data_IF_457321407227
#
_entry.id   IF_457321407227
#
_cell.length_a   1.000
_cell.length_b   1.000
_cell.length_c   1.000
_cell.angle_alpha   90.00
_cell.angle_beta   90.00
_cell.angle_gamma   90.00
#
_symmetry.space_group_name_H-M   'P 1'
#
loop_
_entity.id
_entity.type
_entity.pdbx_description
1 polymer ?
#
# COMPACT_ATOMS: atom_id res chain seq x y z
N UNK A 1 -10.71 15.16 27.86
CA UNK A 1 -10.49 14.63 26.78
C UNK A 1 -11.41 14.77 25.45
N UNK A 2 -10.44 15.03 24.34
CA UNK A 2 -11.36 16.12 23.43
C UNK A 2 -12.41 14.53 23.00
N UNK A 3 -13.46 15.15 22.49
CA UNK A 3 -14.96 13.96 22.41
C UNK A 3 -14.40 13.60 20.85
N UNK A 4 -14.02 12.31 20.81
CA UNK A 4 -13.38 11.90 19.58
C UNK A 4 -15.19 11.54 18.87
N UNK A 5 -15.83 12.19 17.40
CA UNK A 5 -17.00 12.19 16.96
C UNK A 5 -15.88 11.26 15.55
N UNK A 6 -17.05 10.90 14.75
CA UNK A 6 -17.23 9.98 13.14
C UNK A 6 -16.56 10.93 12.46
N UNK A 7 -16.50 12.06 12.85
CA UNK A 7 -16.06 12.70 11.55
C UNK A 7 -13.79 13.14 11.52
N UNK A 8 -14.03 12.88 13.03
CA UNK A 8 -12.19 12.93 13.41
C UNK A 8 -11.75 11.40 12.82
N UNK A 9 -12.39 9.99 13.61
CA UNK A 9 -12.24 8.85 13.19
C UNK A 9 -11.83 9.07 11.55
N UNK A 10 -13.07 9.22 11.19
CA UNK A 10 -12.81 9.06 9.47
C UNK A 10 -12.10 10.22 8.49
N UNK A 11 -11.27 11.38 9.46
CA UNK A 11 -10.33 12.18 8.80
C UNK A 11 -8.64 11.15 9.15
N UNK A 12 -9.39 10.47 10.34
CA UNK A 12 -7.36 10.36 11.12
C UNK A 12 -7.35 8.75 9.59
N UNK A 13 -8.65 7.87 9.35
CA UNK A 13 -8.63 6.94 8.60
C UNK A 13 -7.80 6.77 7.29
N UNK A 14 -8.32 7.89 6.36
CA UNK A 14 -7.86 8.69 5.75
C UNK A 14 -6.67 8.87 5.30
N UNK A 15 -6.18 9.78 6.59
CA UNK A 15 -4.56 10.28 6.68
C UNK A 15 -3.83 8.91 6.67
N UNK A 16 -4.28 7.91 7.28
CA UNK A 16 -3.39 6.68 7.90
C UNK A 16 -3.44 5.89 6.49
N UNK A 17 -4.37 5.61 6.08
CA UNK A 17 -4.76 5.04 4.57
C UNK A 17 -3.79 5.02 3.23
N UNK A 18 -3.81 7.11 3.24
CA UNK A 18 -3.17 7.53 2.48
C UNK A 18 -1.89 7.54 2.98
N UNK A 19 -1.12 7.54 3.81
CA UNK A 19 0.39 7.02 3.90
C UNK A 19 0.76 5.75 4.09
N UNK A 20 0.19 4.92 4.05
CA UNK A 20 0.06 3.78 3.62
C UNK A 20 0.63 3.17 1.90
N UNK A 21 -0.58 3.68 1.34
CA UNK A 21 -0.32 3.55 0.20
C UNK A 21 0.70 4.90 -0.86
N UNK A 22 1.17 5.94 -0.13
CA UNK A 22 2.50 6.46 -0.16
C UNK A 22 3.67 5.99 0.03
N UNK A 23 3.99 5.06 0.91
CA UNK A 23 5.17 4.15 1.42
C UNK A 23 4.94 2.89 0.18
N UNK A 24 3.66 2.38 0.37
CA UNK A 24 3.91 1.40 -0.96
C UNK A 24 4.04 1.68 -2.30
N UNK A 25 3.81 2.84 -2.55
CA UNK A 25 4.23 3.46 -4.15
C UNK A 25 5.73 3.50 -4.30
N UNK A 26 6.33 4.54 -2.92
CA UNK A 26 7.70 4.68 -2.96
C UNK A 26 8.25 3.61 -2.79
N UNK A 27 8.11 2.22 -2.53
CA UNK A 27 8.61 1.21 -2.20
C UNK A 27 8.74 0.48 -3.69
N UNK A 28 8.01 0.43 -4.20
CA UNK A 28 7.84 -0.48 -5.39
C UNK A 28 8.89 0.54 -6.44
N UNK A 29 8.36 2.19 -6.49
CA UNK A 29 9.26 2.71 -7.34
C UNK A 29 11.01 2.67 -7.42
N UNK A 30 11.08 2.19 -6.04
CA UNK A 30 12.48 2.04 -5.47
C UNK A 30 12.87 0.40 -6.13
N UNK A 31 11.89 -0.27 -5.73
CA UNK A 31 12.47 -2.26 -5.84
C UNK A 31 12.25 -1.74 -7.71
N UNK A 32 11.53 -1.54 -8.26
CA UNK A 32 11.59 -1.36 -10.11
C UNK A 32 13.09 -1.39 -10.82
N UNK A 33 14.12 -0.49 -9.99
CA UNK A 33 15.38 -0.06 -10.57
C UNK A 33 16.36 -1.55 -9.98
N UNK A 34 15.73 -2.77 -9.42
CA UNK A 34 16.75 -3.80 -9.16
C UNK A 34 16.08 -4.98 -9.93
N UNK A 35 14.91 -4.90 -10.76
CA UNK A 35 13.85 -5.93 -11.07
C UNK A 35 14.60 -6.26 -12.76
N UNK A 36 15.29 -6.05 -13.42
CA UNK A 36 15.93 -6.46 -14.75
C UNK A 36 15.97 -7.79 -14.85
N UNK A 37 16.50 -8.19 -13.81
CA UNK A 37 16.41 -10.30 -13.83
C UNK A 37 15.12 -10.36 -13.48
N UNK A 38 14.10 -9.99 -13.11
CA UNK A 38 12.95 -10.60 -12.90
C UNK A 38 11.67 -9.66 -13.67
N UNK A 39 11.77 -9.69 -15.07
CA UNK A 39 10.07 -9.00 -16.12
C UNK A 39 9.14 -9.30 -15.59
N UNK A 40 8.74 -10.66 -15.09
CA UNK A 40 7.17 -10.54 -14.81
C UNK A 40 6.85 -9.93 -13.77
N UNK A 41 7.80 -10.22 -12.42
CA UNK A 41 7.58 -8.96 -11.08
C UNK A 41 7.46 -7.71 -11.45
N UNK A 42 8.78 -7.41 -12.48
CA UNK A 42 8.72 -6.01 -12.82
C UNK A 42 7.23 -5.39 -13.68
N UNK A 43 6.81 -6.64 -14.31
CA UNK A 43 5.39 -6.00 -15.11
C UNK A 43 4.24 -6.16 -14.15
N UNK A 44 4.24 -6.78 -13.36
CA UNK A 44 3.35 -6.77 -12.07
C UNK A 44 3.37 -5.27 -11.09
N UNK A 45 4.50 -5.17 -10.62
CA UNK A 45 4.61 -3.88 -10.24
C UNK A 45 4.56 -2.87 -11.04
N UNK A 46 4.94 -2.82 -12.21
CA UNK A 46 4.36 -1.36 -12.89
C UNK A 46 3.00 -1.50 -12.88
N UNK A 47 2.31 -2.13 -13.29
CA UNK A 47 0.45 -2.23 -13.28
C UNK A 47 0.27 -1.81 -11.54
N UNK A 48 0.72 -2.38 -10.55
CA UNK A 48 0.12 -2.33 -9.29
C UNK A 48 0.53 -0.71 -8.92
N UNK A 49 1.66 -0.47 -9.21
CA UNK A 49 2.40 1.18 -9.45
C UNK A 49 0.59 2.73 -9.65
N UNK A 50 0.38 2.17 -10.88
CA UNK A 50 -0.91 2.51 -11.92
C UNK A 50 -1.88 2.18 -10.71
N UNK A 51 -2.20 1.78 -10.10
CA UNK A 51 -3.24 1.21 -9.35
C UNK A 51 -3.53 1.91 -7.95
N UNK A 52 -2.28 2.20 -7.42
CA UNK A 52 -1.82 2.82 -6.68
C UNK A 52 -2.06 4.51 -6.45
N UNK A 53 -1.32 4.57 -7.56
CA UNK A 53 -2.12 6.18 -7.89
C UNK A 53 -3.03 6.50 -7.91
N UNK A 54 -4.03 5.69 -8.44
CA UNK A 54 -5.45 5.97 -8.76
C UNK A 54 -6.13 5.61 -7.56
N UNK A 55 -5.68 4.83 -6.56
CA UNK A 55 -6.40 4.75 -5.07
C UNK A 55 -5.97 5.95 -4.12
N UNK A 56 -4.75 6.42 -4.40
CA UNK A 56 -3.86 8.28 -3.66
C UNK A 56 -4.99 9.14 -4.08
N UNK A 57 -5.27 9.03 -5.49
CA UNK A 57 -6.72 9.77 -5.76
C UNK A 57 -7.81 9.92 -5.66
N UNK A 58 -8.10 8.62 -5.25
CA UNK A 58 -9.66 8.52 -4.41
C UNK A 58 -9.71 8.82 -2.71
N UNK A 59 -8.69 8.79 -2.03
CA UNK A 59 -7.89 9.00 -0.71
C UNK A 59 -8.04 10.92 -0.47
N UNK A 60 -7.27 11.45 -1.53
CA UNK A 60 -7.29 12.59 -1.83
C UNK A 60 -8.52 13.25 -2.11
N UNK A 61 -8.99 12.87 -3.04
CA UNK A 61 -10.49 13.70 -2.87
C UNK A 61 -11.43 12.98 -2.00
N UNK A 62 -11.56 12.26 -1.47
CA UNK A 62 -11.91 12.25 0.15
C UNK A 62 -11.62 13.17 1.13
N UNK A 63 -10.03 13.08 1.13
CA UNK A 63 -9.66 14.03 2.26
C UNK A 63 -10.40 15.55 1.61
N UNK A 64 -9.98 15.77 0.25
CA UNK A 64 -10.70 17.14 -0.07
C UNK A 64 -11.90 17.95 0.87
N UNK A 65 -12.87 16.32 0.31
CA UNK A 65 -14.09 17.03 1.07
C UNK A 65 -14.32 16.81 2.40
N UNK A 66 -13.34 16.41 2.74
CA UNK A 66 -13.08 16.40 4.33
C UNK A 66 -12.93 17.68 4.81
N UNK A 67 -11.99 18.24 4.04
CA UNK A 67 -11.26 19.16 4.27
C UNK A 67 -12.13 21.03 4.07
N UNK A 68 -12.95 21.08 2.51
CA UNK A 68 -13.83 21.96 2.86
C UNK A 68 -15.09 21.53 3.67
N UNK A 69 -15.44 20.53 4.17
CA UNK A 69 -16.16 20.56 5.39
C UNK A 69 -15.58 20.78 6.73
N UNK A 70 -14.02 20.54 6.93
CA UNK A 70 -13.51 21.25 8.00
C UNK A 70 -13.43 23.03 7.90
N UNK A 71 -13.47 23.60 7.00
CA UNK A 71 -13.74 25.21 7.20
C UNK A 71 -14.46 25.38 8.45
N UNK A 72 -15.09 24.07 8.78
CA UNK A 72 -16.10 24.80 10.36
C UNK A 72 -15.98 24.24 11.63
N UNK A 73 -14.62 23.43 11.70
CA UNK A 73 -14.22 22.06 12.27
C UNK A 73 -12.38 22.56 12.49
N UNK A 74 -11.87 23.24 13.33
CA UNK A 74 -11.11 23.75 13.25
C UNK A 74 -10.18 22.79 14.92
N UNK A 75 -9.78 21.81 14.77
CA UNK A 75 -9.27 21.07 15.18
C UNK A 75 -7.94 20.05 15.17
N UNK A 76 -6.79 20.34 16.06
CA UNK A 76 -5.37 19.52 16.25
C UNK A 76 -5.40 18.15 15.96
N UNK A 77 -4.94 17.64 14.63
CA UNK A 77 -4.56 16.32 14.13
C UNK A 77 -3.40 16.03 14.38
N UNK A 78 -2.92 15.66 15.85
CA UNK A 78 -1.45 14.90 15.90
C UNK A 78 -1.04 13.64 15.32
N UNK A 79 -0.30 14.12 14.00
CA UNK A 79 0.13 12.80 13.37
C UNK A 79 0.74 11.75 14.04
N UNK A 80 -0.13 10.58 14.03
CA UNK A 80 0.56 9.28 14.91
C UNK A 80 1.05 8.43 13.41
N UNK A 81 1.76 9.25 12.76
CA UNK A 81 2.91 8.19 12.26
C UNK A 81 3.79 7.31 12.86
N UNK A 82 2.90 6.38 13.10
CA UNK A 82 3.93 5.44 14.19
C UNK A 82 4.39 4.85 13.22
N UNK A 83 5.42 4.44 12.44
CA UNK A 83 6.63 4.35 11.42
C UNK A 83 6.44 2.28 11.62
N UNK A 84 6.10 1.30 11.47
CA UNK A 84 6.00 0.03 11.35
C UNK A 84 7.28 -0.25 10.46
N UNK A 85 8.37 -0.87 11.89
CA UNK A 85 10.03 -0.56 11.31
C UNK A 85 10.68 -1.05 9.76
N UNK A 86 11.38 0.23 9.23
CA UNK A 86 11.85 -0.02 8.40
C UNK A 86 13.08 -1.41 8.65
N UNK A 87 13.27 -2.47 7.98
CA UNK A 87 14.06 -3.36 8.17
C UNK A 87 15.06 -3.71 7.59
N UNK A 88 16.17 -3.00 8.66
CA UNK A 88 17.48 -2.65 8.60
C UNK A 88 17.81 -4.42 8.05
N UNK A 89 18.51 -4.39 6.20
CA UNK A 89 18.83 -5.47 5.78
C UNK A 89 19.65 -5.29 4.74
N UNK A 90 19.70 -3.68 4.26
CA UNK A 90 20.88 -3.15 2.89
C UNK A 90 22.25 -4.25 2.91
N UNK A 91 22.65 -5.21 3.35
CA UNK A 91 23.68 -6.20 3.40
C UNK A 91 23.28 -7.36 3.30
N UNK A 92 22.41 -7.87 3.34
CA UNK A 92 21.67 -9.07 3.44
C UNK A 92 21.41 -10.03 2.48
N UNK A 93 21.84 -11.31 2.12
CA UNK A 93 21.38 -11.99 0.77
C UNK A 93 20.04 -11.93 0.91
N UNK A 94 19.58 -12.44 -0.25
CA UNK A 94 17.85 -12.75 -0.50
C UNK A 94 17.11 -11.40 -0.64
N UNK A 95 17.60 -10.44 -0.73
CA UNK A 95 17.21 -9.09 -0.70
C UNK A 95 15.67 -9.20 -1.87
N UNK A 96 15.75 -9.82 -3.02
CA UNK A 96 14.46 -9.35 -4.03
C UNK A 96 13.47 -10.74 -3.45
N UNK A 97 13.85 -11.55 -2.47
CA UNK A 97 12.67 -12.90 -1.91
C UNK A 97 12.38 -12.05 -1.01
N UNK A 98 12.89 -11.10 0.00
CA UNK A 98 12.67 -10.50 0.84
C UNK A 98 11.26 -9.46 0.85
N UNK A 99 11.98 -8.30 -0.31
CA UNK A 99 11.47 -7.61 -1.18
C UNK A 99 10.07 -8.36 -1.80
N UNK A 100 10.10 -9.18 -2.46
CA UNK A 100 8.98 -10.08 -2.86
C UNK A 100 7.98 -10.59 -1.71
N UNK A 101 8.69 -11.41 -0.22
CA UNK A 101 7.29 -11.53 0.36
C UNK A 101 6.92 -10.40 1.20
N UNK A 102 7.69 -9.33 1.92
CA UNK A 102 7.29 -8.13 2.00
C UNK A 102 6.35 -7.42 0.98
N UNK A 103 5.96 -7.34 0.37
CA UNK A 103 4.99 -7.02 -1.06
C UNK A 103 3.65 -7.67 -0.98
N UNK A 104 4.12 -9.33 -0.86
CA UNK A 104 3.17 -9.92 -0.61
C UNK A 104 2.16 -9.73 0.69
N UNK A 105 3.00 -9.57 1.76
CA UNK A 105 2.06 -9.64 2.79
C UNK A 105 1.55 -8.00 2.65
N UNK A 106 2.58 -6.96 2.75
CA UNK A 106 1.59 -5.69 2.62
C UNK A 106 0.20 -5.52 2.31
N UNK A 107 -0.46 -5.96 0.46
CA UNK A 107 -1.33 -6.30 0.19
C UNK A 107 -2.65 -6.44 1.50
N UNK A 108 -2.14 -7.69 2.00
CA UNK A 108 -3.39 -7.62 3.18
C UNK A 108 -3.33 -6.80 3.79
N UNK A 109 -2.37 -5.80 4.77
CA UNK A 109 -2.53 -4.85 5.29
C UNK A 109 -3.10 -3.68 4.74
N UNK A 110 -2.78 -3.62 3.44
CA UNK A 110 -3.65 -2.23 2.24
C UNK A 110 -5.32 -2.98 2.56
N UNK A 111 -5.70 -3.75 1.89
CA UNK A 111 -6.98 -5.06 1.79
C UNK A 111 -7.76 -4.86 3.54
N UNK A 112 -6.86 -4.99 4.83
CA UNK A 112 -8.03 -4.78 5.99
C UNK A 112 -8.09 -3.10 6.25
N UNK A 113 -7.06 -2.29 5.61
CA UNK A 113 -7.07 -1.11 6.27
C UNK A 113 -8.17 -0.06 5.09
N UNK A 114 -8.18 -0.54 3.46
CA UNK A 114 -9.69 0.62 2.85
C UNK A 114 -10.74 -0.91 3.45
N UNK A 115 -11.03 -2.21 3.93
CA UNK A 115 -12.40 -2.66 4.34
C UNK A 115 -12.99 -2.28 5.56
N UNK A 116 -11.78 -1.64 6.64
CA UNK A 116 -12.04 -0.87 7.76
C UNK A 116 -12.42 0.67 6.99
N UNK A 117 -11.45 1.07 6.59
CA UNK A 117 -11.98 2.87 6.37
C UNK A 117 -13.27 2.77 5.00
N UNK A 118 -14.03 1.66 4.49
CA UNK A 118 -15.30 1.67 4.11
C UNK A 118 -16.45 1.32 5.30
N UNK A 119 -16.23 1.07 6.22
CA UNK A 119 -16.97 1.07 6.93
C UNK A 119 -17.35 2.23 8.00
N UNK A 120 -15.89 2.67 8.12
CA UNK A 120 -15.65 4.17 8.63
C UNK A 120 -16.45 5.58 8.28
N UNK A 121 -15.98 5.02 6.75
CA UNK A 121 -17.02 5.71 6.15
C UNK A 121 -18.36 5.90 5.57
N UNK A 122 -19.31 4.66 5.55
CA UNK A 122 -20.40 4.74 5.74
C UNK A 122 -20.92 5.28 7.08
N UNK A 123 -20.40 5.11 8.27
CA UNK A 123 -20.70 5.43 9.51
C UNK A 123 -20.67 7.06 9.47
N UNK A 124 -19.51 7.63 8.54
CA UNK A 124 -19.70 8.60 8.80
C UNK A 124 -20.42 9.73 7.79
N UNK A 125 -21.15 8.95 6.81
CA UNK A 125 -22.39 9.08 6.34
C UNK A 125 -21.83 9.20 4.62
N UNK A 126 -20.68 8.82 4.49
CA UNK A 126 -19.98 9.69 2.74
C UNK A 126 -20.61 7.84 2.06
N UNK A 127 -21.59 7.50 1.84
CA UNK A 127 -21.64 6.12 1.15
C UNK A 127 -21.40 5.95 -0.06
N UNK A 128 -21.05 6.90 -0.57
CA UNK A 128 -20.65 6.58 -1.68
C UNK A 128 -18.92 7.05 -1.85
N UNK A 129 -18.16 7.51 -0.85
CA UNK A 129 -16.69 6.92 -0.92
C UNK A 129 -16.32 5.58 -0.61
N UNK A 130 -17.13 4.80 0.32
CA UNK A 130 -17.30 3.41 0.64
C UNK A 130 -17.66 2.08 -0.48
N UNK A 131 -17.93 2.66 -1.38
CA UNK A 131 -17.83 1.66 -2.98
C UNK A 131 -16.52 2.12 -3.41
N UNK A 132 -15.81 3.45 -3.20
CA UNK A 132 -14.67 3.31 -3.93
C UNK A 132 -13.41 2.38 -3.02
N UNK A 133 -13.44 2.78 -1.78
CA UNK A 133 -12.86 1.81 -0.70
C UNK A 133 -13.25 0.53 -0.51
N UNK A 134 -14.40 0.11 -1.34
CA UNK A 134 -14.78 -1.39 -1.39
C UNK A 134 -13.86 -1.78 -3.05
N UNK A 135 -13.70 -1.04 -4.10
CA UNK A 135 -13.20 -1.19 -5.23
C UNK A 135 -11.85 -1.16 -4.99
N UNK A 136 -11.01 -0.32 -4.30
CA UNK A 136 -9.47 -0.78 -3.42
C UNK A 136 -8.78 -1.54 -3.04
N UNK A 137 -10.34 -2.30 -1.94
CA UNK A 137 -9.67 -3.77 -1.14
C UNK A 137 -9.46 -4.85 -2.05
N UNK A 138 -10.72 -4.94 -3.62
CA UNK A 138 -10.69 -6.25 -4.37
C UNK A 138 -9.39 -6.02 -5.39
N UNK A 139 -9.00 -4.11 -5.40
CA UNK A 139 -7.63 -4.14 -6.29
C UNK A 139 -6.25 -4.88 -5.47
N UNK A 140 -6.18 -4.72 -4.10
CA UNK A 140 -5.59 -4.98 -3.57
C UNK A 140 -5.40 -6.39 -3.32
N UNK A 141 -6.27 -7.37 -2.92
CA UNK A 141 -6.94 -8.77 -3.70
C UNK A 141 -6.20 -9.18 -4.61
N UNK A 142 -6.85 -8.50 -5.67
CA UNK A 142 -6.29 -8.98 -7.03
C UNK A 142 -4.47 -8.81 -6.94
N UNK A 143 -4.05 -7.69 -6.61
CA UNK A 143 -2.85 -7.35 -6.67
C UNK A 143 -1.53 -8.63 -5.51
N UNK A 144 -2.65 -9.13 -4.74
CA UNK A 144 -1.85 -10.19 -4.07
C UNK A 144 -1.97 -10.83 -4.62
N UNK A 145 -3.23 -11.63 -5.29
CA UNK A 145 -2.76 -12.78 -6.52
C UNK A 145 -1.89 -12.72 -7.32
N UNK A 146 -1.64 -11.66 -7.75
CA UNK A 146 -0.66 -11.73 -9.28
C UNK A 146 0.24 -11.66 -8.29
N UNK A 147 0.94 -11.20 -7.69
CA UNK A 147 2.30 -11.40 -6.94
C UNK A 147 2.55 -12.99 -6.28
N UNK A 148 1.45 -13.45 -5.57
CA UNK A 148 1.35 -14.95 -5.39
C UNK A 148 1.82 -16.29 -6.74
N UNK A 149 0.73 -15.85 -7.58
CA UNK A 149 1.39 -16.86 -8.64
C UNK A 149 2.72 -16.44 -9.46
N UNK A 150 3.26 -16.02 -9.31
CA UNK A 150 4.95 -15.38 -9.34
C UNK A 150 6.18 -16.03 -8.46
N UNK A 151 5.31 -16.43 -7.12
CA UNK A 151 6.86 -16.79 -5.66
C UNK A 151 7.42 -17.71 -6.35
N UNK A 152 7.13 -18.95 -6.57
CA UNK A 152 8.12 -20.09 -7.15
C UNK A 152 9.26 -19.24 -7.99
N UNK A 153 8.28 -19.21 -9.09
CA UNK A 153 9.26 -18.61 -10.07
C UNK A 153 10.30 -17.19 -10.60
N UNK A 154 9.93 -16.41 -8.89
CA UNK A 154 11.10 -15.49 -8.71
C UNK A 154 11.98 -16.42 -7.99
N UNK A 155 11.70 -17.50 -6.93
CA UNK A 155 12.92 -18.11 -6.28
C UNK A 155 13.16 -19.09 -6.86
N UNK A 156 12.94 -19.71 -7.93
CA UNK A 156 13.48 -20.42 -9.55
C UNK A 156 14.85 -19.29 -9.92
N UNK A 157 14.33 -17.94 -10.43
CA UNK A 157 14.84 -17.26 -11.20
C UNK A 157 16.22 -16.67 -10.11
N UNK A 158 15.75 -16.40 -8.67
CA UNK A 158 17.19 -16.14 -7.88
C UNK A 158 18.01 -16.89 -7.56
N UNK A 159 17.63 -18.38 -7.48
CA UNK A 159 18.45 -19.73 -7.34
C UNK A 159 19.11 -19.88 -8.61
N UNK A 160 18.90 -19.98 -9.47
CA UNK A 160 19.24 -20.39 -10.89
C UNK A 160 20.72 -18.78 -11.26
N UNK A 161 20.62 -17.79 -10.99
CA UNK A 161 21.23 -16.63 -10.57
C UNK A 161 22.68 -16.67 -9.49
N UNK A 162 21.87 -17.22 -8.15
CA UNK A 162 23.18 -17.21 -7.62
C UNK A 162 23.90 -18.28 -7.49
N UNK A 163 23.15 -19.45 -7.87
CA UNK A 163 24.29 -20.69 -8.12
C UNK A 163 24.62 -21.26 -9.25
N UNK A 164 24.22 -20.26 -10.25
CA UNK A 164 25.13 -19.52 -11.23
C UNK A 164 26.70 -18.39 -11.32
N UNK A 165 26.61 -18.17 -10.13
CA UNK A 165 27.73 -17.26 -9.84
C UNK A 165 27.24 -15.90 -10.52
N UNK A 166 25.89 -15.41 -11.26
CA UNK A 166 25.38 -14.08 -11.17
C UNK A 166 24.71 -13.55 -9.99
N UNK A 167 24.77 -12.13 -10.10
CA UNK A 167 24.23 -10.96 -9.01
C UNK A 167 22.87 -11.71 -9.14
N UNK A 168 21.97 -12.14 -8.16
CA UNK A 168 20.90 -12.11 -8.07
C UNK A 168 19.30 -11.34 -7.28
N UNK A 169 20.19 -10.24 -6.29
CA UNK A 169 20.10 -9.39 -5.80
C UNK A 169 20.18 -7.92 -6.63
N UNK A 170 19.44 -7.15 -6.14
CA UNK A 170 19.19 -5.77 -6.74
C UNK A 170 20.83 -5.13 -6.41
#
# INVERSE_FOLDING_TARGET
MANMDIGTIYAGALRNTRALEKQGLEQMERQLSGLERYPDYAAVLRRHVETTKGQIDRLDKALAAVGESASTLKETVTSVAGSIGAAVHATAQDETLKNLYAGYAYQYDQVAAYRSLAVIAERAGKSDQASAFRASAEEEVKAAEEIAALIERVTQTYLDLTLGGSKADS
#
